data_IF_319521748882
#
_entry.id   IF_319521748882
#
_cell.length_a   1.000
_cell.length_b   1.000
_cell.length_c   1.000
_cell.angle_alpha   90.00
_cell.angle_beta   90.00
_cell.angle_gamma   90.00
#
_symmetry.space_group_name_H-M   'P 1'
#
loop_
_entity.id
_entity.type
_entity.pdbx_description
1 polymer ?
#
# COMPACT_ATOMS: atom_id res chain seq x y z
N UNK A 1 12.93 16.47 -54.65
CA UNK A 1 12.81 15.77 -53.30
C UNK A 1 11.71 16.54 -52.59
N UNK A 2 10.71 16.15 -52.76
CA UNK A 2 9.72 17.20 -51.87
C UNK A 2 9.09 16.37 -50.64
N UNK A 3 9.32 16.80 -49.43
CA UNK A 3 9.02 16.54 -47.96
C UNK A 3 7.24 15.52 -48.21
N UNK A 4 6.91 14.69 -47.74
CA UNK A 4 5.57 14.26 -47.68
C UNK A 4 5.02 14.70 -46.17
N UNK A 5 4.49 15.33 -46.40
CA UNK A 5 3.59 16.10 -44.84
C UNK A 5 2.41 15.35 -44.94
N UNK A 6 2.51 14.23 -43.78
CA UNK A 6 1.47 13.91 -43.37
C UNK A 6 0.15 14.34 -42.91
N UNK A 7 -0.95 14.99 -43.79
CA UNK A 7 -2.15 14.91 -43.61
C UNK A 7 -2.42 15.03 -42.64
N UNK A 8 -2.64 16.19 -41.79
CA UNK A 8 -3.12 16.25 -40.20
C UNK A 8 -4.54 16.89 -40.56
N UNK A 9 -5.50 16.02 -40.36
CA UNK A 9 -6.99 16.47 -40.46
C UNK A 9 -7.17 17.27 -39.19
N UNK A 10 -7.80 18.61 -39.38
CA UNK A 10 -7.90 19.36 -38.27
C UNK A 10 -9.40 19.33 -37.78
N UNK A 11 -10.39 18.57 -38.65
CA UNK A 11 -11.63 17.83 -38.07
C UNK A 11 -11.86 16.93 -36.89
N UNK A 12 -10.19 16.07 -36.34
CA UNK A 12 -10.41 15.35 -35.63
C UNK A 12 -9.84 15.92 -34.67
N UNK A 13 -9.24 16.84 -34.32
CA UNK A 13 -8.45 17.15 -32.93
C UNK A 13 -9.65 18.21 -32.86
N UNK A 14 -10.35 19.06 -33.28
CA UNK A 14 -11.27 19.92 -32.64
C UNK A 14 -12.73 19.00 -31.95
N UNK A 15 -13.24 18.34 -33.03
CA UNK A 15 -14.05 17.06 -32.50
C UNK A 15 -13.17 16.24 -31.12
N UNK A 16 -12.63 15.64 -31.02
CA UNK A 16 -11.83 14.97 -30.07
C UNK A 16 -11.70 15.86 -28.90
N UNK A 17 -11.19 17.16 -28.94
CA UNK A 17 -11.17 18.21 -27.57
C UNK A 17 -12.58 18.36 -27.35
N UNK A 18 -13.52 18.80 -28.19
CA UNK A 18 -14.92 19.35 -27.94
C UNK A 18 -15.61 18.05 -26.80
N UNK A 19 -15.01 16.87 -27.34
CA UNK A 19 -15.47 15.31 -26.59
C UNK A 19 -14.86 15.19 -25.07
N UNK A 20 -13.60 15.85 -24.92
CA UNK A 20 -12.85 16.12 -23.95
C UNK A 20 -13.51 17.20 -23.42
N UNK A 21 -14.14 18.46 -23.92
CA UNK A 21 -14.47 19.03 -22.84
C UNK A 21 -16.10 18.54 -22.46
N UNK A 22 -16.62 18.15 -23.22
CA UNK A 22 -17.73 17.55 -22.32
C UNK A 22 -18.03 16.17 -21.84
N UNK A 23 -16.56 15.47 -21.99
CA UNK A 23 -16.35 14.31 -20.80
C UNK A 23 -15.79 15.19 -19.10
N UNK A 24 -15.38 16.52 -18.94
CA UNK A 24 -15.23 16.98 -18.15
C UNK A 24 -16.41 17.87 -17.52
N UNK A 25 -16.86 18.28 -18.47
CA UNK A 25 -17.93 18.53 -17.94
C UNK A 25 -18.99 17.61 -16.96
N UNK A 26 -19.12 16.30 -17.58
CA UNK A 26 -20.39 15.54 -16.98
C UNK A 26 -19.68 14.19 -16.37
N UNK A 27 -18.17 14.94 -15.58
CA UNK A 27 -17.56 13.59 -14.40
C UNK A 27 -17.12 14.91 -13.76
N UNK A 28 -16.83 16.03 -13.89
CA UNK A 28 -16.26 17.42 -12.86
C UNK A 28 -14.76 17.05 -12.99
N UNK A 29 -14.19 16.31 -13.80
CA UNK A 29 -12.63 16.24 -14.18
C UNK A 29 -12.51 15.42 -15.03
N UNK A 30 -10.70 15.68 -15.88
CA UNK A 30 -10.35 15.66 -17.16
C UNK A 30 -9.65 14.62 -17.55
N UNK A 31 -9.37 13.11 -16.21
CA UNK A 31 -9.14 12.12 -16.19
C UNK A 31 -9.50 11.06 -16.85
N UNK A 32 -9.31 11.09 -17.95
CA UNK A 32 -10.12 10.10 -19.24
C UNK A 32 -9.38 8.68 -18.88
N UNK A 33 -9.85 7.42 -18.64
CA UNK A 33 -9.39 6.40 -18.58
C UNK A 33 -8.70 5.77 -20.35
N UNK A 34 -8.28 5.25 -20.72
CA UNK A 34 -7.59 4.47 -21.38
C UNK A 34 -8.54 3.58 -22.45
N UNK A 35 -9.41 3.13 -21.41
CA UNK A 35 -10.38 2.29 -21.62
C UNK A 35 -11.67 2.60 -21.91
N UNK A 36 -12.06 3.76 -21.54
CA UNK A 36 -13.59 5.01 -21.38
C UNK A 36 -14.29 3.78 -22.50
N UNK A 37 -15.27 2.79 -21.90
CA UNK A 37 -16.16 2.41 -22.24
C UNK A 37 -17.37 3.03 -23.40
N UNK A 38 -17.53 4.16 -22.73
CA UNK A 38 -18.99 4.94 -23.20
C UNK A 38 -18.22 5.55 -24.87
N UNK A 39 -17.04 5.71 -24.31
CA UNK A 39 -16.36 6.30 -25.87
C UNK A 39 -14.60 5.74 -25.98
N UNK A 40 -14.36 4.64 -26.50
CA UNK A 40 -13.44 4.04 -26.70
C UNK A 40 -12.03 4.99 -27.52
N UNK A 41 -12.37 5.55 -28.30
CA UNK A 41 -11.84 6.79 -29.18
C UNK A 41 -11.51 7.76 -27.91
N UNK A 42 -12.22 8.42 -27.15
CA UNK A 42 -11.51 9.78 -26.40
C UNK A 42 -10.17 8.78 -25.75
N UNK A 43 -10.37 7.55 -25.08
CA UNK A 43 -9.79 7.11 -23.98
C UNK A 43 -8.61 6.75 -24.91
N UNK A 44 -8.54 6.31 -25.92
CA UNK A 44 -7.27 6.44 -27.03
C UNK A 44 -6.41 7.54 -27.23
N UNK A 45 -7.32 8.74 -27.59
CA UNK A 45 -6.88 9.93 -27.83
C UNK A 45 -6.01 10.57 -26.92
N UNK A 46 -6.85 10.17 -25.55
CA UNK A 46 -5.96 11.10 -24.26
C UNK A 46 -5.21 10.08 -23.66
N UNK A 47 -4.50 8.64 -23.93
CA UNK A 47 -3.70 8.29 -23.50
C UNK A 47 -3.07 8.70 -25.18
N UNK A 48 -2.81 8.80 -25.88
CA UNK A 48 -2.35 9.44 -27.50
C UNK A 48 -1.68 11.16 -27.08
N UNK A 49 -2.30 11.85 -26.32
CA UNK A 49 -1.79 13.05 -26.18
C UNK A 49 -0.71 13.22 -24.85
N UNK A 50 -1.31 12.12 -23.69
CA UNK A 50 -0.13 12.09 -22.88
C UNK A 50 1.28 11.59 -23.37
N UNK A 51 1.34 10.76 -23.91
CA UNK A 51 2.35 10.10 -24.75
C UNK A 51 3.10 10.92 -25.72
N UNK A 52 2.41 11.67 -26.61
CA UNK A 52 3.14 12.95 -27.52
C UNK A 52 4.00 14.22 -27.08
N UNK A 53 2.82 14.22 -25.45
CA UNK A 53 3.76 15.07 -24.65
C UNK A 53 4.74 14.89 -23.83
N UNK A 54 5.11 13.50 -23.21
CA UNK A 54 6.05 12.94 -23.19
C UNK A 54 7.42 12.94 -23.76
N UNK A 55 7.22 12.87 -25.13
CA UNK A 55 8.13 12.58 -26.41
C UNK A 55 8.34 13.90 -27.12
N UNK A 56 7.83 15.12 -26.82
CA UNK A 56 8.06 16.11 -27.04
C UNK A 56 7.37 16.99 -28.15
N UNK A 57 6.35 15.64 -28.84
CA UNK A 57 5.63 15.77 -30.26
C UNK A 57 4.25 16.45 -30.05
N UNK A 58 3.88 16.84 -28.94
CA UNK A 58 2.83 17.82 -28.46
C UNK A 58 3.05 19.47 -29.23
N UNK A 59 2.18 20.07 -30.12
CA UNK A 59 2.67 21.65 -30.36
C UNK A 59 1.87 22.31 -28.87
N UNK A 60 2.87 23.36 -28.68
CA UNK A 60 2.47 24.17 -27.66
C UNK A 60 0.93 24.78 -27.70
N UNK A 61 0.25 24.86 -28.66
CA UNK A 61 -1.22 25.54 -28.89
C UNK A 61 -1.91 23.94 -28.47
N UNK A 62 -1.45 22.70 -28.45
CA UNK A 62 -2.31 21.88 -28.17
C UNK A 62 -2.20 21.68 -26.80
N UNK A 63 -1.15 21.96 -26.09
CA UNK A 63 -0.59 21.22 -24.63
C UNK A 63 -1.30 22.68 -24.01
N UNK A 64 -1.44 24.21 -24.60
CA UNK A 64 -2.36 25.02 -23.61
C UNK A 64 -3.66 25.01 -24.00
N UNK A 65 -4.23 24.15 -25.39
CA UNK A 65 -5.84 23.93 -25.06
C UNK A 65 -6.25 22.79 -24.25
N UNK A 66 -5.55 22.09 -24.10
CA UNK A 66 -6.02 20.70 -23.43
C UNK A 66 -5.67 21.53 -21.50
N UNK A 67 -4.63 21.87 -21.52
CA UNK A 67 -4.44 22.80 -20.17
C UNK A 67 -5.35 23.67 -19.30
N UNK A 68 -6.22 24.57 -20.78
CA UNK A 68 -7.52 25.71 -20.39
C UNK A 68 -8.73 24.36 -20.42
N UNK A 69 -8.85 23.24 -20.41
CA UNK A 69 -9.98 22.27 -19.97
C UNK A 69 -9.50 21.28 -18.67
N UNK A 70 -8.31 21.76 -18.16
CA UNK A 70 -8.18 20.68 -16.92
C UNK A 70 -7.71 19.46 -17.37
N UNK A 71 -6.97 19.56 -18.36
CA UNK A 71 -6.19 17.88 -18.94
C UNK A 71 -5.19 17.40 -17.99
N UNK A 72 -5.64 16.11 -17.50
CA UNK A 72 -4.82 15.32 -16.37
C UNK A 72 -3.58 14.63 -17.46
N UNK A 73 -2.21 15.29 -17.46
CA UNK A 73 -1.17 14.85 -17.89
C UNK A 73 -0.44 13.25 -17.62
N UNK A 74 -0.71 13.85 -16.00
CA UNK A 74 -0.12 12.03 -15.14
C UNK A 74 -1.27 11.98 -14.31
N UNK A 75 -2.26 11.05 -14.74
CA UNK A 75 -3.35 10.96 -13.73
C UNK A 75 -2.96 9.53 -12.75
N UNK A 76 -2.03 9.12 -13.15
CA UNK A 76 -1.45 7.63 -12.12
C UNK A 76 -0.49 8.47 -10.87
N UNK A 77 -0.05 9.71 -11.33
CA UNK A 77 1.07 10.12 -10.12
C UNK A 77 0.16 11.46 -9.28
N UNK A 78 -1.15 11.95 -9.48
CA UNK A 78 -1.99 12.53 -9.08
C UNK A 78 -2.42 11.56 -8.41
N UNK A 79 -3.19 10.33 -8.76
CA UNK A 79 -3.70 9.29 -7.94
C UNK A 79 -2.62 8.96 -6.77
N UNK A 80 -1.86 8.56 -7.55
CA UNK A 80 -0.30 8.13 -6.36
C UNK A 80 -0.50 9.05 -4.98
N UNK A 81 -0.35 10.27 -5.47
CA UNK A 81 0.00 11.33 -4.27
C UNK A 81 -1.52 11.50 -3.00
N UNK A 82 -2.65 11.26 -3.89
CA UNK A 82 -3.94 11.28 -3.01
C UNK A 82 -3.80 10.08 -2.24
N UNK A 83 -3.86 9.19 -2.93
CA UNK A 83 -3.29 7.86 -2.01
C UNK A 83 -2.77 7.69 -1.13
N UNK A 84 -1.72 8.62 -1.14
CA UNK A 84 -0.57 8.63 -0.05
C UNK A 84 -1.36 9.42 1.30
N UNK A 85 -1.69 10.50 0.85
CA UNK A 85 -2.00 11.16 1.41
C UNK A 85 -3.39 10.35 2.66
N UNK A 86 -4.51 9.90 1.77
CA UNK A 86 -5.29 9.11 2.02
C UNK A 86 -4.92 7.72 3.25
N UNK A 87 -4.17 7.41 2.82
CA UNK A 87 -2.95 6.20 3.94
C UNK A 87 -2.00 7.28 4.99
N UNK A 88 -2.12 8.31 4.80
CA UNK A 88 -1.17 9.22 5.81
C UNK A 88 -2.84 9.33 7.13
N UNK A 89 -3.67 9.67 6.36
CA UNK A 89 -5.25 9.95 7.24
C UNK A 89 -5.45 8.48 7.98
N UNK A 90 -5.17 7.15 7.39
CA UNK A 90 -5.37 6.00 7.85
C UNK A 90 -4.64 5.71 8.88
N UNK A 91 -2.86 5.71 8.76
CA UNK A 91 -2.01 5.92 9.53
C UNK A 91 -2.46 6.55 10.89
N UNK A 92 -2.84 8.21 10.81
CA UNK A 92 -3.31 8.69 11.82
C UNK A 92 -4.50 8.07 12.94
N UNK A 93 -5.47 7.41 12.02
CA UNK A 93 -6.44 7.28 12.53
C UNK A 93 -6.07 5.99 13.42
N UNK A 94 -5.57 5.32 12.79
CA UNK A 94 -5.69 4.05 13.89
C UNK A 94 -4.24 3.42 14.42
N UNK A 95 -3.15 4.64 13.91
CA UNK A 95 -1.57 3.92 14.48
C UNK A 95 -0.72 2.85 13.47
N UNK A 96 -1.49 2.58 12.77
CA UNK A 96 -0.70 1.76 11.72
C UNK A 96 -1.97 1.73 10.11
N UNK A 97 -0.83 1.13 8.95
CA UNK A 97 -1.03 1.15 7.74
C UNK A 97 -1.42 -0.16 7.14
N UNK A 98 -2.26 -1.03 7.84
CA UNK A 98 -2.91 -2.16 7.84
C UNK A 98 -4.28 -2.00 7.09
N UNK A 99 -4.61 -1.19 6.24
CA UNK A 99 -5.85 -0.65 5.55
C UNK A 99 -6.63 -2.90 5.45
N UNK A 100 -8.11 -2.48 5.66
CA UNK A 100 -8.91 -4.08 5.51
C UNK A 100 -9.20 -3.90 4.17
N UNK A 101 -9.02 -5.32 3.71
CA UNK A 101 -9.42 -5.32 1.97
C UNK A 101 -10.87 -4.97 1.77
N UNK A 102 -11.60 -4.71 2.82
CA UNK A 102 -13.21 -4.53 2.46
C UNK A 102 -13.57 -3.68 3.38
N UNK A 103 -12.65 -2.47 3.59
CA UNK A 103 -12.97 -1.01 4.38
C UNK A 103 -14.11 -0.30 4.18
N UNK A 104 -15.06 -0.62 4.37
CA UNK A 104 -16.27 0.06 3.93
C UNK A 104 -16.11 1.94 3.74
N UNK A 105 -15.69 2.39 4.73
CA UNK A 105 -15.53 3.79 4.58
C UNK A 105 -14.30 4.60 3.79
N UNK A 106 -13.42 4.07 3.21
CA UNK A 106 -12.82 4.03 1.72
C UNK A 106 -12.52 2.83 1.15
N UNK A 107 -13.47 2.20 0.36
CA UNK A 107 -12.92 1.15 -0.50
C UNK A 107 -11.75 1.57 -1.63
N UNK A 108 -11.94 2.80 -1.77
CA UNK A 108 -10.69 3.01 -2.86
C UNK A 108 -9.21 3.05 -2.24
N UNK A 109 -8.87 3.63 -1.00
CA UNK A 109 -7.61 3.03 -0.51
C UNK A 109 -7.41 1.78 -0.33
N UNK A 110 -8.68 1.05 0.57
CA UNK A 110 -8.64 -0.50 0.03
C UNK A 110 -7.81 -1.48 -0.82
N UNK A 111 -8.77 -1.15 -1.69
CA UNK A 111 -8.25 -1.66 -2.97
C UNK A 111 -6.98 -0.95 -3.62
N UNK A 112 -6.46 0.11 -3.50
CA UNK A 112 -5.28 0.86 -4.04
C UNK A 112 -3.93 -0.05 -3.36
N UNK A 113 -4.25 -0.48 -1.86
CA UNK A 113 -3.00 -0.78 -0.85
C UNK A 113 -3.03 -2.28 -1.51
N UNK A 114 -4.31 -3.19 -1.71
CA UNK A 114 -3.69 -4.05 -2.47
C UNK A 114 -3.59 -4.66 -3.52
N UNK A 115 -3.70 -3.39 -4.23
CA UNK A 115 -2.59 -3.30 -5.84
C UNK A 115 -1.15 -2.88 -5.38
N UNK A 116 -0.61 -2.12 -4.84
CA UNK A 116 0.57 -2.43 -4.19
C UNK A 116 1.36 -3.18 -3.61
N UNK A 117 0.70 -4.37 -2.93
CA UNK A 117 1.01 -5.23 -2.40
C UNK A 117 0.94 -6.24 -3.66
N UNK A 118 0.24 -6.30 -4.20
CA UNK A 118 0.19 -7.47 -5.56
C UNK A 118 1.47 -6.61 -6.72
N UNK A 119 1.53 -5.29 -6.80
CA UNK A 119 2.52 -4.80 -8.06
C UNK A 119 4.18 -5.57 -7.06
N UNK A 120 3.89 -4.79 -5.63
CA UNK A 120 4.98 -5.30 -5.20
C UNK A 120 5.83 -6.63 -5.59
N UNK A 121 4.67 -7.69 -4.86
CA UNK A 121 5.11 -8.89 -4.90
C UNK A 121 5.24 -9.62 -7.02
N UNK A 122 4.70 -8.67 -7.70
CA UNK A 122 5.13 -9.10 -9.32
C UNK A 122 6.11 -8.02 -9.52
N UNK A 123 6.75 -7.38 -9.02
CA UNK A 123 8.20 -6.92 -9.14
C UNK A 123 7.82 -5.60 -10.14
N UNK A 124 6.49 -5.19 -10.35
CA UNK A 124 5.72 -4.32 -11.06
C UNK A 124 5.95 -3.06 -10.81
N UNK A 125 6.02 -2.90 -9.09
CA UNK A 125 5.92 -1.32 -8.26
C UNK A 125 7.43 -1.11 -8.60
N UNK A 126 7.68 0.65 -8.69
CA UNK A 126 9.15 1.18 -9.12
C UNK A 126 9.43 1.35 -7.50
N UNK A 127 10.79 0.94 -7.63
CA UNK A 127 12.06 1.49 -6.16
C UNK A 127 11.73 2.59 -5.67
N UNK A 128 11.56 3.94 -5.59
CA UNK A 128 10.90 4.59 -5.54
C UNK A 128 9.31 4.52 -4.83
N UNK A 129 8.88 4.20 -5.63
CA UNK A 129 6.95 3.57 -5.21
C UNK A 129 7.60 2.74 -3.43
N UNK A 130 8.21 2.03 -3.90
CA UNK A 130 8.11 0.85 -2.78
C UNK A 130 9.15 2.19 -1.52
N UNK A 131 10.22 2.95 -1.69
CA UNK A 131 10.90 3.47 -1.06
C UNK A 131 10.05 4.63 -0.30
N UNK A 132 9.24 5.28 -0.82
CA UNK A 132 8.18 6.37 -0.45
C UNK A 132 6.84 5.55 0.79
N UNK A 133 6.71 4.48 0.22
CA UNK A 133 5.59 3.56 1.34
C UNK A 133 6.44 2.90 1.82
N UNK A 134 7.95 2.38 2.68
CA UNK A 134 8.57 1.85 3.60
C UNK A 134 8.76 3.28 4.28
N UNK A 135 9.01 4.19 3.67
CA UNK A 135 9.28 5.59 4.94
C UNK A 135 7.97 5.96 5.62
N UNK A 136 6.74 5.54 5.01
CA UNK A 136 5.15 5.41 6.00
C UNK A 136 5.22 4.62 6.96
N UNK A 137 6.13 3.60 6.76
CA UNK A 137 6.20 2.34 7.47
C UNK A 137 4.82 1.28 7.02
N UNK A 138 4.50 1.56 6.02
CA UNK A 138 3.33 0.70 5.06
C UNK A 138 3.46 -1.34 5.37
N UNK A 139 2.79 -1.76 6.04
CA UNK A 139 3.04 -3.13 6.08
C UNK A 139 2.29 -3.83 4.84
N UNK A 140 3.29 -4.34 3.76
CA UNK A 140 3.76 -4.95 3.25
C UNK A 140 3.09 -6.55 3.20
N UNK A 141 3.18 -7.33 3.76
CA UNK A 141 2.24 -8.49 4.50
C UNK A 141 2.00 -8.20 5.68
N UNK A 142 0.43 -8.75 5.56
CA UNK A 142 -0.26 -9.11 6.78
C UNK A 142 -0.15 -10.36 7.59
N UNK A 143 0.76 -10.70 7.22
CA UNK A 143 1.29 -12.55 7.34
C UNK A 143 2.77 -12.26 6.98
N UNK A 144 3.56 -12.60 8.24
CA UNK A 144 5.13 -12.20 8.29
C UNK A 144 6.03 -10.77 8.31
N UNK A 145 6.33 -10.72 9.65
CA UNK A 145 7.25 -9.78 9.77
C UNK A 145 8.68 -11.01 9.30
N UNK A 146 9.13 -10.91 8.37
CA UNK A 146 10.38 -11.58 8.09
C UNK A 146 11.10 -10.92 6.94
N UNK A 147 11.39 -10.02 6.48
CA UNK A 147 11.59 -9.70 5.38
C UNK A 147 12.17 -7.79 5.36
N UNK A 148 12.77 -7.92 6.51
CA UNK A 148 13.93 -7.12 6.50
C UNK A 148 15.21 -7.32 6.55
N UNK A 149 15.71 -8.76 6.71
CA UNK A 149 17.22 -8.81 6.52
C UNK A 149 16.96 -9.88 5.17
N UNK A 150 17.35 -9.09 3.99
CA UNK A 150 18.39 -9.79 2.89
C UNK A 150 17.93 -11.56 2.16
N UNK A 151 17.89 -11.58 0.64
CA UNK A 151 18.66 -12.44 0.07
C UNK A 151 17.20 -13.46 -0.39
N UNK A 152 17.99 -14.26 -1.55
CA UNK A 152 16.89 -15.01 -2.35
C UNK A 152 15.88 -16.29 -1.76
N UNK A 153 15.49 -16.61 -2.89
CA UNK A 153 14.60 -18.15 -2.76
C UNK A 153 15.64 -19.38 -3.28
N UNK A 154 15.95 -20.46 -2.49
CA UNK A 154 15.67 -21.40 -2.69
C UNK A 154 14.47 -22.69 -1.96
N UNK A 155 14.10 -23.55 -2.48
CA UNK A 155 13.28 -24.34 -2.49
C UNK A 155 12.79 -24.32 -0.88
N UNK A 156 11.51 -24.79 -0.80
CA UNK A 156 10.24 -25.62 -0.10
C UNK A 156 11.03 -27.01 -0.27
N UNK A 157 11.15 -27.98 0.96
CA UNK A 157 11.13 -29.22 1.38
C UNK A 157 10.71 -29.50 2.72
N UNK A 158 9.41 -30.19 2.58
CA UNK A 158 8.99 -31.16 4.13
C UNK A 158 9.69 -31.45 4.56
N UNK A 159 9.94 -30.88 5.38
CA UNK A 159 10.80 -31.53 7.05
C UNK A 159 10.38 -30.99 8.28
N UNK A 160 9.76 -31.17 9.43
CA UNK A 160 9.68 -31.05 10.44
C UNK A 160 10.59 -29.59 11.10
N UNK A 161 10.67 -28.63 10.53
CA UNK A 161 11.78 -27.55 10.40
C UNK A 161 11.15 -26.67 11.53
N UNK A 162 11.52 -26.09 12.15
CA UNK A 162 11.51 -25.20 13.55
C UNK A 162 11.30 -23.51 12.67
N UNK A 163 10.56 -23.09 12.71
CA UNK A 163 10.18 -22.11 12.12
C UNK A 163 10.73 -20.31 12.82
N UNK A 164 11.49 -21.00 13.81
CA UNK A 164 12.01 -19.98 14.62
C UNK A 164 10.71 -18.98 15.31
N UNK A 165 9.54 -19.20 15.73
CA UNK A 165 8.30 -18.98 16.39
C UNK A 165 8.20 -19.35 17.56
N UNK A 166 7.67 -19.06 18.46
CA UNK A 166 7.20 -20.04 19.77
C UNK A 166 6.00 -20.24 19.83
N UNK A 167 5.00 -19.72 18.61
CA UNK A 167 3.61 -20.14 18.35
C UNK A 167 2.80 -19.08 18.99
N UNK A 168 3.58 -18.00 19.69
CA UNK A 168 2.70 -16.66 20.47
C UNK A 168 2.26 -16.30 19.50
N UNK A 169 1.03 -15.38 18.91
CA UNK A 169 0.79 -14.29 18.57
C UNK A 169 0.25 -12.93 19.27
N UNK A 170 0.12 -11.81 19.14
CA UNK A 170 -0.23 -10.74 19.21
C UNK A 170 -1.43 -10.27 18.00
N UNK A 171 -2.84 -10.76 18.15
CA UNK A 171 -3.81 -10.71 17.64
C UNK A 171 -4.39 -9.32 17.59
N UNK A 172 -4.85 -9.03 16.40
CA UNK A 172 -5.54 -7.51 16.17
C UNK A 172 -6.83 -7.19 16.38
N UNK A 173 -7.30 -7.10 17.34
CA UNK A 173 -8.38 -7.59 17.45
C UNK A 173 -9.62 -6.32 16.85
N UNK A 174 -9.09 -4.91 17.53
CA UNK A 174 -9.20 -3.26 16.38
C UNK A 174 -8.91 -3.03 16.30
N UNK A 175 -8.77 -2.07 15.41
CA UNK A 175 -7.45 -0.51 15.31
C UNK A 175 -7.18 -0.60 16.77
N UNK A 176 -5.44 -0.79 16.13
CA UNK A 176 -4.44 -0.29 17.47
C UNK A 176 -4.91 -2.02 19.01
N UNK A 177 -6.01 -2.65 18.77
CA UNK A 177 -6.08 -3.10 20.16
C UNK A 177 -5.41 -4.53 19.69
N UNK A 178 -4.46 -4.50 20.42
CA UNK A 178 -3.38 -6.01 20.54
C UNK A 178 -4.45 -6.68 21.60
N UNK A 179 -4.03 -8.02 21.52
CA UNK A 179 -4.35 -9.19 22.35
C UNK A 179 -2.99 -10.20 22.24
N UNK A 180 -2.21 -10.70 23.23
CA UNK A 180 -1.33 -11.29 23.20
C UNK A 180 -1.69 -12.86 23.18
N UNK A 181 -1.58 -13.70 22.33
CA UNK A 181 -2.09 -15.38 23.00
C UNK A 181 -0.72 -16.36 22.95
N UNK A 182 -0.92 -16.63 23.68
CA UNK A 182 0.33 -18.23 23.24
C UNK A 182 0.20 -19.20 22.83
N UNK A 183 -0.83 -19.21 21.39
CA UNK A 183 -1.11 -20.03 20.24
C UNK A 183 -1.62 -21.72 20.97
N UNK A 184 -1.79 -21.81 21.97
CA UNK A 184 -1.85 -23.28 22.77
C UNK A 184 -3.01 -22.96 24.01
N UNK A 185 -3.31 -21.93 24.13
CA UNK A 185 -4.15 -22.26 25.16
C UNK A 185 -5.66 -21.79 24.16
N UNK A 186 -7.00 -22.05 24.90
CA UNK A 186 -8.39 -21.53 24.34
C UNK A 186 -8.32 -19.91 24.14
N UNK A 187 -8.86 -19.83 23.29
CA UNK A 187 -8.75 -18.09 22.45
C UNK A 187 -9.63 -17.53 23.26
N UNK A 188 -8.99 -16.48 23.75
CA UNK A 188 -9.65 -15.28 24.38
C UNK A 188 -10.88 -14.91 23.95
N UNK A 189 -11.71 -14.50 24.92
CA UNK A 189 -13.03 -13.77 24.52
C UNK A 189 -12.94 -12.83 23.85
N UNK A 190 -12.36 -11.67 23.54
CA UNK A 190 -12.47 -10.83 22.61
C UNK A 190 -11.78 -11.67 21.07
N UNK A 191 -10.64 -12.47 20.88
CA UNK A 191 -10.71 -13.35 19.61
C UNK A 191 -11.91 -14.08 19.25
N UNK A 192 -12.48 -14.33 20.05
CA UNK A 192 -13.75 -15.59 20.09
C UNK A 192 -15.36 -14.39 19.22
N UNK A 193 -15.33 -13.43 20.36
CA UNK A 193 -16.01 -11.62 19.86
C UNK A 193 -15.72 -11.92 18.20
N UNK A 194 -14.27 -11.08 18.07
CA UNK A 194 -13.96 -11.41 16.64
C UNK A 194 -14.67 -12.37 15.48
N UNK A 195 -14.02 -13.84 15.95
CA UNK A 195 -14.76 -14.94 14.92
C UNK A 195 -15.70 -14.49 14.76
N UNK A 196 -16.82 -14.92 15.57
CA UNK A 196 -18.23 -14.58 15.57
C UNK A 196 -18.81 -13.41 14.72
N UNK A 197 -17.89 -11.97 14.34
CA UNK A 197 -18.47 -11.20 13.65
C UNK A 197 -17.60 -11.55 12.42
N UNK A 198 -16.73 -12.18 12.09
CA UNK A 198 -16.30 -12.44 11.04
C UNK A 198 -16.24 -13.82 10.24
N UNK A 199 -17.28 -14.46 10.67
CA UNK A 199 -17.49 -15.85 9.96
C UNK A 199 -16.89 -17.00 10.59
N UNK A 200 -16.13 -17.00 11.58
CA UNK A 200 -15.01 -17.65 12.05
C UNK A 200 -13.36 -17.51 12.19
N UNK A 201 -13.39 -16.11 11.31
CA UNK A 201 -11.84 -15.89 10.69
C UNK A 201 -11.43 -15.34 11.91
N UNK A 202 -9.68 -16.06 12.17
CA UNK A 202 -9.20 -15.20 12.87
C UNK A 202 -8.66 -14.17 12.95
N UNK A 203 -8.51 -13.17 14.06
CA UNK A 203 -7.79 -11.62 13.65
C UNK A 203 -6.54 -11.52 13.03
N UNK A 204 -6.06 -10.81 12.39
CA UNK A 204 -4.85 -10.73 11.90
C UNK A 204 -4.01 -10.27 13.46
N UNK A 205 -2.64 -11.06 12.64
CA UNK A 205 -1.64 -11.29 14.22
C UNK A 205 -0.06 -11.31 14.03
N UNK A 206 0.59 -10.59 14.99
CA UNK A 206 2.14 -10.43 14.90
C UNK A 206 2.68 -11.25 15.28
N UNK A 207 3.22 -12.25 14.46
CA UNK A 207 3.85 -13.33 15.37
C UNK A 207 5.00 -13.11 16.43
N UNK A 208 5.33 -13.40 17.64
CA UNK A 208 6.30 -13.66 17.98
C UNK A 208 7.79 -14.10 18.71
N UNK A 209 8.96 -13.58 18.62
CA UNK A 209 10.17 -14.12 18.29
C UNK A 209 10.10 -15.05 18.74
N UNK A 210 11.05 -16.57 18.76
CA UNK A 210 11.70 -17.57 20.10
C UNK A 210 12.53 -16.93 20.60
N UNK A 211 12.20 -17.07 21.91
CA UNK A 211 13.16 -16.98 22.82
C UNK A 211 13.48 -15.78 23.59
N UNK A 212 14.27 -15.14 24.26
CA UNK A 212 14.77 -14.38 24.89
C UNK A 212 15.24 -13.30 23.95
N UNK A 213 14.55 -12.06 23.63
CA UNK A 213 14.88 -11.11 22.36
C UNK A 213 15.44 -9.64 23.21
N UNK A 214 15.83 -8.39 22.29
CA UNK A 214 15.85 -7.47 22.80
C UNK A 214 15.27 -6.89 21.28
N UNK A 215 14.35 -5.96 22.06
CA UNK A 215 13.91 -4.87 21.20
C UNK A 215 14.56 -3.32 20.94
N UNK A 216 14.64 -2.75 20.02
CA UNK A 216 15.26 -1.54 19.77
C UNK A 216 13.63 -0.74 19.68
N UNK A 217 13.44 -0.14 20.44
CA UNK A 217 12.77 1.03 20.29
C UNK A 217 13.42 2.38 20.30
N UNK A 218 13.22 2.91 19.06
CA UNK A 218 13.62 3.91 17.88
C UNK A 218 12.69 4.15 16.70
N UNK A 219 12.93 5.88 16.99
CA UNK A 219 12.15 6.36 15.57
C UNK A 219 13.40 7.34 15.03
N UNK A 220 13.61 7.43 13.65
CA UNK A 220 14.30 8.25 12.83
C UNK A 220 15.03 9.51 14.10
N UNK A 221 14.60 10.32 15.62
CA UNK A 221 14.91 11.18 15.66
C UNK A 221 15.21 11.16 17.25
N UNK A 222 14.96 9.73 17.89
CA UNK A 222 15.40 9.21 19.14
C UNK A 222 16.14 8.45 19.66
N UNK A 223 16.93 8.27 20.37
CA UNK A 223 18.12 7.60 20.77
C UNK A 223 17.58 5.98 20.98
N UNK A 224 17.80 5.00 20.69
CA UNK A 224 17.37 3.67 20.24
C UNK A 224 17.68 3.05 22.14
N UNK A 225 16.42 2.89 22.50
CA UNK A 225 16.18 2.34 23.84
C UNK A 225 15.94 0.48 23.25
N UNK A 226 17.09 -0.16 24.18
CA UNK A 226 16.75 -1.33 24.38
C UNK A 226 15.96 -1.93 25.23
N UNK A 227 15.33 -3.34 24.85
CA UNK A 227 13.92 -3.81 26.00
C UNK A 227 13.98 -4.94 25.53
N UNK A 228 14.68 -6.00 27.14
CA UNK A 228 14.87 -7.40 26.81
C UNK A 228 12.97 -7.72 27.37
N UNK A 229 13.01 -9.05 26.47
CA UNK A 229 11.99 -9.55 26.89
C UNK A 229 12.61 -11.11 26.85
N UNK A 230 11.64 -11.72 27.55
CA UNK A 230 12.51 -13.04 27.72
C UNK A 230 11.72 -14.45 27.24
N UNK A 231 11.63 -14.21 26.29
CA UNK A 231 10.54 -14.98 25.15
C UNK A 231 9.53 -15.89 25.51
N UNK A 232 8.66 -15.18 26.43
CA UNK A 232 7.63 -16.14 27.16
C UNK A 232 6.65 -14.92 28.14
N UNK A 233 5.50 -15.19 27.71
CA UNK A 233 4.62 -14.58 28.47
C UNK A 233 4.68 -12.90 27.88
N UNK A 234 3.51 -12.27 28.79
CA UNK A 234 3.88 -10.69 28.41
C UNK A 234 4.61 -9.91 28.23
N UNK A 235 4.55 -9.37 26.71
CA UNK A 235 5.49 -8.23 26.18
C UNK A 235 5.69 -7.05 27.00
N UNK A 236 6.82 -7.01 26.90
CA UNK A 236 6.90 -5.42 27.78
C UNK A 236 6.34 -4.09 27.69
N UNK A 237 5.94 -3.47 28.26
CA UNK A 237 4.74 -2.26 28.07
C UNK A 237 4.88 -1.35 26.93
N UNK A 238 6.54 -0.76 26.96
CA UNK A 238 6.57 -0.03 26.08
C UNK A 238 6.92 -0.63 24.50
N UNK A 239 6.97 -1.81 24.40
CA UNK A 239 6.79 -2.74 23.21
C UNK A 239 5.65 -3.31 22.68
N UNK A 240 4.90 -2.93 24.24
CA UNK A 240 3.13 -2.50 23.69
C UNK A 240 2.70 -1.28 23.00
N UNK A 241 3.24 -0.58 23.35
CA UNK A 241 3.10 0.95 23.43
C UNK A 241 3.42 1.21 22.12
N UNK A 242 4.94 0.69 21.51
CA UNK A 242 5.16 0.75 20.36
C UNK A 242 4.22 0.12 19.20
N UNK A 243 3.81 -1.38 19.67
CA UNK A 243 3.23 -1.66 19.04
C UNK A 243 1.78 -1.06 18.71
N UNK A 244 1.25 -0.90 19.79
CA UNK A 244 0.16 0.53 19.95
C UNK A 244 0.18 1.34 18.79
N UNK A 245 1.53 2.16 18.63
CA UNK A 245 1.67 3.41 18.14
C UNK A 245 1.99 3.14 16.35
N UNK A 246 2.46 1.72 15.96
CA UNK A 246 3.24 1.84 14.51
C UNK A 246 2.47 0.27 13.69
N UNK A 247 1.88 -0.35 14.78
CA UNK A 247 1.02 -1.45 14.05
C UNK A 247 2.20 -2.94 13.90
N UNK A 248 3.49 -2.65 14.15
CA UNK A 248 4.49 -3.64 13.97
C UNK A 248 5.12 -3.95 15.38
N UNK A 249 5.92 -4.88 15.59
CA UNK A 249 7.31 -4.90 16.72
C UNK A 249 8.21 -4.15 16.40
N UNK A 250 8.86 -3.49 17.24
CA UNK A 250 10.31 -2.79 16.94
C UNK A 250 11.20 -3.53 16.39
N UNK A 251 12.57 -3.51 15.42
CA UNK A 251 13.62 -4.10 15.48
C UNK A 251 14.13 -4.89 16.47
N UNK A 252 14.45 -6.13 16.41
CA UNK A 252 14.84 -6.96 17.56
C UNK A 252 15.81 -7.50 17.08
N UNK A 253 16.60 -7.99 18.08
CA UNK A 253 17.72 -9.42 17.75
C UNK A 253 17.51 -10.58 18.66
N UNK A 254 18.03 -11.48 18.65
CA UNK A 254 17.73 -12.90 20.14
C UNK A 254 18.98 -12.27 20.76
N UNK A 255 18.25 -12.13 22.17
CA UNK A 255 19.15 -12.03 23.15
C UNK A 255 19.93 -12.99 23.78
N UNK A 256 21.39 -12.96 24.01
CA UNK A 256 22.12 -13.62 24.19
C UNK A 256 21.79 -13.83 25.62
N UNK A 257 21.93 -15.49 26.12
CA UNK A 257 21.58 -15.94 27.68
C UNK A 257 22.95 -15.50 28.46
#
# INVERSE_FOLDING_TARGET
MARREGRNKPDSWAKMLAALAAFCKKHGHCKVPANYKPCPALGRWAAAQRYKRKIGELSPERVKALDRLGFVWAPAEETWTRMIEDLKAFKSKFGHTNVPEHWAENPTLANWVQSQRYKRKKGKLSEERVRELTRLGFMWSVYRNADETSLPSEKRQDSGQDDGFSGERLYVIRHGVYVQHDGKSPLPKQIEQFQSAHRGDLPPFIPLPKGPTVFCLGDAFVKEKKVKWRGKGPLPSEVMDYVQRNGNLPKYEPSAT
#
